data_IF_876633617354
#
_entry.id   IF_876633617354
#
_cell.length_a   1.000
_cell.length_b   1.000
_cell.length_c   1.000
_cell.angle_alpha   90.00
_cell.angle_beta   90.00
_cell.angle_gamma   90.00
#
_symmetry.space_group_name_H-M   'P 1'
#
loop_
_entity.id
_entity.type
_entity.pdbx_description
1 polymer ?
#
# COMPACT_ATOMS: atom_id res chain seq x y z
N UNK A 1 16.54 -15.00 4.27
CA UNK A 1 17.47 -15.38 3.93
C UNK A 1 17.71 -16.21 5.01
N UNK A 2 17.42 -16.52 6.21
CA UNK A 2 18.43 -17.51 7.19
C UNK A 2 17.74 -18.74 6.94
N UNK A 3 16.52 -19.26 6.36
CA UNK A 3 16.01 -20.03 5.99
C UNK A 3 17.27 -21.23 4.85
N UNK A 4 17.26 -20.31 3.47
CA UNK A 4 18.05 -20.47 2.52
C UNK A 4 19.23 -20.95 2.74
N UNK A 5 19.94 -20.07 3.70
CA UNK A 5 21.43 -20.00 4.53
C UNK A 5 21.51 -21.68 5.28
N UNK A 6 20.29 -22.20 6.23
CA UNK A 6 20.01 -23.69 6.91
C UNK A 6 20.04 -24.56 5.88
N UNK A 7 19.49 -24.18 4.81
CA UNK A 7 19.33 -25.24 4.02
C UNK A 7 20.47 -25.53 3.37
N UNK A 8 21.36 -24.57 2.74
CA UNK A 8 22.95 -24.87 1.88
C UNK A 8 23.50 -25.39 2.97
N UNK A 9 23.13 -25.06 4.56
CA UNK A 9 24.23 -25.46 5.31
C UNK A 9 24.13 -26.82 5.91
N UNK A 10 22.75 -27.59 5.41
CA UNK A 10 22.01 -29.02 5.69
C UNK A 10 22.61 -29.85 4.97
N UNK A 11 23.57 -29.32 3.38
CA UNK A 11 23.24 -30.05 1.94
C UNK A 11 22.10 -29.92 1.30
N UNK A 12 21.23 -29.69 1.96
CA UNK A 12 19.71 -29.67 1.16
C UNK A 12 19.47 -29.10 -0.37
N UNK A 13 20.59 -28.81 -1.14
CA UNK A 13 20.10 -28.42 -2.64
C UNK A 13 18.80 -27.95 -3.19
N UNK A 14 18.40 -29.51 -3.26
CA UNK A 14 17.28 -29.42 -3.74
C UNK A 14 15.80 -28.43 -2.98
N UNK A 15 15.76 -28.86 -1.96
CA UNK A 15 15.14 -27.58 -1.10
C UNK A 15 15.32 -26.37 -1.24
N UNK A 16 17.06 -26.17 -0.93
CA UNK A 16 16.77 -24.51 -1.05
C UNK A 16 16.80 -24.01 -2.53
N UNK A 17 17.03 -24.93 -3.74
CA UNK A 17 16.88 -24.14 -5.12
C UNK A 17 15.15 -24.50 -5.33
N UNK A 18 14.26 -25.31 -4.79
CA UNK A 18 12.89 -25.11 -4.80
C UNK A 18 12.31 -23.55 -3.87
N UNK A 19 12.83 -23.64 -3.20
CA UNK A 19 12.88 -21.95 -2.07
C UNK A 19 12.51 -20.99 -3.22
N UNK A 20 14.15 -20.74 -4.10
CA UNK A 20 14.37 -19.99 -5.12
C UNK A 20 13.57 -19.75 -5.93
N UNK A 21 13.31 -20.64 -6.31
CA UNK A 21 12.46 -20.91 -7.93
C UNK A 21 11.05 -20.24 -7.13
N UNK A 22 10.62 -20.91 -5.69
CA UNK A 22 9.06 -20.26 -5.76
C UNK A 22 9.22 -18.48 -5.22
N UNK A 23 10.30 -18.47 -4.96
CA UNK A 23 10.29 -17.08 -4.25
C UNK A 23 10.33 -15.95 -5.72
N UNK A 24 11.24 -16.69 -6.47
CA UNK A 24 11.56 -15.68 -7.75
C UNK A 24 10.14 -15.64 -8.65
N UNK A 25 9.33 -17.42 -8.91
CA UNK A 25 7.83 -17.20 -9.17
C UNK A 25 7.05 -16.22 -8.96
N UNK A 26 6.56 -16.13 -7.40
CA UNK A 26 5.88 -14.79 -6.90
C UNK A 26 6.19 -13.44 -7.17
N UNK A 27 6.94 -12.98 -7.08
CA UNK A 27 7.81 -11.62 -7.49
C UNK A 27 8.01 -11.45 -8.94
N UNK A 28 7.70 -12.81 -9.80
CA UNK A 28 7.70 -12.65 -11.54
C UNK A 28 6.23 -12.32 -11.69
N UNK A 29 5.32 -12.96 -10.96
CA UNK A 29 3.99 -13.28 -11.26
C UNK A 29 3.16 -11.65 -10.54
N UNK A 30 4.01 -11.19 -9.50
CA UNK A 30 3.67 -9.50 -9.05
C UNK A 30 4.06 -8.76 -10.28
N UNK A 31 5.29 -8.62 -10.56
CA UNK A 31 6.07 -7.74 -11.46
C UNK A 31 4.98 -7.67 -12.73
N UNK A 32 4.42 -8.63 -13.36
CA UNK A 32 3.66 -8.93 -14.71
C UNK A 32 2.45 -8.42 -14.51
N UNK A 33 1.77 -8.55 -13.23
CA UNK A 33 0.18 -8.53 -12.76
C UNK A 33 0.82 -6.84 -12.75
N UNK A 34 1.65 -6.27 -12.88
CA UNK A 34 2.07 -4.54 -12.16
C UNK A 34 2.08 -4.14 -13.59
N UNK A 35 2.69 -4.60 -14.80
CA UNK A 35 2.88 -4.77 -16.36
C UNK A 35 1.58 -4.88 -17.03
N UNK A 36 1.11 -5.50 -16.66
CA UNK A 36 -0.31 -5.77 -17.21
C UNK A 36 -1.90 -4.59 -16.86
N UNK A 37 -1.71 -4.58 -16.17
CA UNK A 37 -2.99 -3.90 -15.07
C UNK A 37 -2.70 -2.42 -14.72
N UNK A 38 -1.29 -2.08 -14.50
CA UNK A 38 -1.18 -1.06 -13.90
C UNK A 38 -0.62 0.02 -14.88
N UNK A 39 -0.80 0.56 -16.25
CA UNK A 39 0.04 0.96 -17.20
C UNK A 39 0.96 2.62 -17.17
N UNK A 40 0.48 3.03 -15.86
CA UNK A 40 1.30 4.21 -14.86
C UNK A 40 2.40 3.70 -14.61
N UNK A 41 4.06 4.17 -15.25
CA UNK A 41 4.67 3.60 -14.93
C UNK A 41 5.88 3.95 -13.78
N UNK A 42 5.29 5.15 -13.32
CA UNK A 42 5.59 5.89 -11.98
C UNK A 42 4.72 5.03 -10.73
N UNK A 43 3.59 4.53 -10.93
CA UNK A 43 2.14 3.44 -10.02
C UNK A 43 2.98 2.22 -10.13
N UNK A 44 3.56 2.09 -11.05
CA UNK A 44 3.86 0.57 -11.20
C UNK A 44 5.45 0.50 -10.19
N UNK A 45 6.31 1.33 -10.66
CA UNK A 45 7.79 1.62 -9.76
C UNK A 45 7.24 1.76 -8.23
N UNK A 46 6.60 2.41 -7.96
CA UNK A 46 6.27 2.29 -6.61
C UNK A 46 6.16 1.08 -5.99
N UNK A 47 4.69 0.61 -6.46
CA UNK A 47 4.42 -0.43 -6.42
C UNK A 47 5.34 -1.71 -5.48
N UNK A 48 6.48 -1.92 -7.08
CA UNK A 48 7.52 -2.96 -6.65
C UNK A 48 8.08 -2.55 -5.33
N UNK A 49 8.45 -1.32 -5.56
CA UNK A 49 9.34 -0.77 -4.84
C UNK A 49 8.70 -1.17 -2.93
N UNK A 50 7.56 -1.17 -3.05
CA UNK A 50 6.55 -1.08 -1.46
C UNK A 50 6.65 -3.27 -1.27
N UNK A 51 6.48 -3.40 -2.63
CA UNK A 51 6.47 -4.90 -2.63
C UNK A 51 7.61 -5.55 -2.17
N UNK A 52 9.16 -5.00 -2.40
CA UNK A 52 10.05 -5.07 -1.93
C UNK A 52 10.30 -5.01 -0.38
N UNK A 53 9.84 -4.02 0.02
CA UNK A 53 9.88 -3.48 1.33
C UNK A 53 9.02 -4.27 2.28
N UNK A 54 8.16 -4.59 1.63
CA UNK A 54 7.16 -5.57 2.36
C UNK A 54 7.61 -6.79 2.86
N UNK A 55 8.40 -7.48 1.82
CA UNK A 55 9.13 -8.95 2.11
C UNK A 55 10.48 -8.57 3.03
N UNK A 56 11.15 -7.56 2.87
CA UNK A 56 12.46 -7.09 3.77
C UNK A 56 11.57 -7.08 4.98
N UNK A 57 10.62 -6.53 5.80
CA UNK A 57 9.85 -6.00 6.84
C UNK A 57 8.80 -7.58 7.51
N UNK A 58 9.29 -8.76 6.44
CA UNK A 58 8.26 -9.97 6.48
C UNK A 58 7.00 -9.78 6.68
N UNK A 59 5.92 -8.33 5.99
CA UNK A 59 4.45 -8.00 5.82
C UNK A 59 4.55 -8.97 3.84
N UNK A 60 2.94 -9.44 4.45
CA UNK A 60 2.11 -10.04 3.32
C UNK A 60 1.42 -9.18 2.47
N UNK A 61 2.27 -8.24 1.35
CA UNK A 61 1.44 -7.26 0.87
C UNK A 61 1.27 -7.61 -0.64
N UNK A 62 -0.14 -7.29 -0.83
CA UNK A 62 -1.33 -8.03 -1.71
C UNK A 62 -1.60 -7.09 -2.41
N UNK A 63 -1.54 -6.80 -3.52
CA UNK A 63 -2.42 -6.20 -4.91
C UNK A 63 -3.19 -7.17 -4.99
N UNK A 64 -4.81 -6.54 -4.84
CA UNK A 64 -5.93 -7.27 -5.14
C UNK A 64 -6.27 -7.26 -6.63
N UNK A 65 -6.69 -8.64 -6.76
CA UNK A 65 -6.34 -9.36 -8.89
C UNK A 65 -7.15 -8.55 -9.25
N UNK A 66 -8.41 -7.96 -8.71
CA UNK A 66 -9.31 -7.00 -9.84
C UNK A 66 -8.74 -5.43 -9.73
N UNK A 67 -7.42 -4.70 -9.41
CA UNK A 67 -6.69 -4.25 -9.45
C UNK A 67 -6.58 -3.78 -10.53
N UNK A 68 -6.52 -2.47 -11.59
CA UNK A 68 -6.38 -1.69 -12.77
C UNK A 68 -6.13 -0.29 -12.69
N UNK A 69 -5.19 0.03 -13.42
CA UNK A 69 -5.46 1.41 -13.93
C UNK A 69 -4.43 1.84 -15.09
N UNK A 70 -5.57 1.77 -16.04
CA UNK A 70 -5.31 1.98 -17.36
C UNK A 70 -4.68 3.68 -17.56
N UNK A 71 -5.36 4.72 -17.35
CA UNK A 71 -4.49 6.06 -17.61
C UNK A 71 -5.01 6.62 -16.38
N UNK A 72 -4.31 7.90 -15.83
CA UNK A 72 -4.96 8.63 -14.84
C UNK A 72 -5.49 9.69 -16.16
N UNK A 73 -6.19 10.79 -15.59
CA UNK A 73 -6.88 11.91 -16.00
C UNK A 73 -5.77 12.87 -16.24
N UNK A 74 -5.90 13.61 -17.26
CA UNK A 74 -4.61 14.46 -17.40
C UNK A 74 -4.60 15.98 -16.23
N UNK A 75 -5.44 15.99 -15.19
CA UNK A 75 -5.06 17.22 -14.37
C UNK A 75 -5.25 15.72 -13.09
N UNK A 76 -4.98 15.02 -13.01
CA UNK A 76 -4.14 14.43 -11.85
C UNK A 76 -2.92 13.43 -12.44
N UNK A 77 -1.56 14.34 -11.47
CA UNK A 77 -0.39 14.56 -11.80
C UNK A 77 -0.14 12.90 -11.30
N UNK A 78 1.05 12.37 -12.00
CA UNK A 78 1.40 10.66 -11.33
C UNK A 78 1.99 10.98 -9.71
N UNK A 79 2.80 12.34 -9.92
CA UNK A 79 2.85 12.29 -8.39
C UNK A 79 2.21 12.80 -7.58
N UNK A 80 1.50 13.25 -7.45
CA UNK A 80 -0.21 13.45 -6.29
C UNK A 80 -0.39 12.05 -5.67
N UNK A 81 -0.67 10.95 -6.83
CA UNK A 81 -1.09 9.79 -6.50
C UNK A 81 -0.19 8.98 -5.80
N UNK A 82 1.84 8.82 -6.69
CA UNK A 82 2.63 8.41 -5.90
C UNK A 82 2.40 9.26 -4.30
N UNK A 83 2.35 9.95 -4.07
CA UNK A 83 2.25 10.55 -2.68
C UNK A 83 1.62 10.26 -1.72
N UNK A 84 0.28 9.87 -2.87
CA UNK A 84 -0.99 9.72 -2.10
C UNK A 84 -0.66 8.22 -1.05
N UNK A 85 -0.37 7.21 -2.11
CA UNK A 85 -0.15 5.64 -1.84
C UNK A 85 1.24 5.48 -1.18
N UNK A 86 2.50 6.66 -1.41
CA UNK A 86 3.65 6.48 -0.35
C UNK A 86 3.21 6.79 0.85
N UNK A 87 2.36 7.91 1.54
CA UNK A 87 1.57 7.88 2.60
C UNK A 87 0.82 6.71 3.14
N UNK A 88 0.04 6.48 2.22
CA UNK A 88 -0.90 5.70 2.70
C UNK A 88 -0.58 3.75 3.51
N UNK A 89 0.50 3.36 2.46
CA UNK A 89 1.06 1.87 2.33
C UNK A 89 2.17 1.98 3.51
N UNK A 90 2.43 3.30 4.04
CA UNK A 90 3.87 3.32 4.64
C UNK A 90 3.21 3.77 5.86
N UNK A 91 2.10 4.47 6.03
CA UNK A 91 1.53 4.11 7.45
C UNK A 91 0.74 2.99 7.64
N UNK A 92 0.24 1.98 6.76
CA UNK A 92 -0.32 0.72 6.82
C UNK A 92 0.96 -0.02 7.54
N UNK A 93 2.27 -0.29 6.83
CA UNK A 93 3.13 -0.84 7.20
C UNK A 93 3.52 -0.97 9.11
N UNK A 94 3.26 0.82 9.34
CA UNK A 94 4.00 1.41 10.67
C UNK A 94 2.79 0.76 11.80
N UNK A 95 1.70 0.68 11.10
CA UNK A 95 0.36 0.33 12.14
C UNK A 95 0.63 -1.20 12.62
N UNK A 96 1.09 -2.00 11.48
CA UNK A 96 1.11 -3.62 11.87
C UNK A 96 2.71 -3.72 12.39
N UNK A 97 3.56 -2.92 12.28
CA UNK A 97 4.83 -3.30 12.54
C UNK A 97 4.95 -4.01 13.84
N UNK A 98 4.83 -3.89 15.68
CA UNK A 98 4.18 -4.40 16.38
C UNK A 98 3.74 -6.13 16.30
N UNK A 99 2.98 -6.15 15.34
CA UNK A 99 2.10 -7.22 15.13
C UNK A 99 3.37 -8.86 15.02
N UNK A 100 2.60 -9.72 15.21
CA UNK A 100 3.43 -10.71 14.93
C UNK A 100 3.31 -10.65 13.48
N UNK A 101 4.80 -12.05 13.14
CA UNK A 101 5.26 -12.44 11.92
C UNK A 101 4.28 -12.07 10.63
N UNK A 102 2.90 -13.92 11.59
CA UNK A 102 1.97 -13.89 10.78
C UNK A 102 0.27 -13.08 10.19
N UNK A 103 1.08 -11.96 11.04
CA UNK A 103 -0.63 -11.45 11.53
C UNK A 103 -0.43 -9.97 10.69
N UNK A 104 0.69 -9.85 10.23
CA UNK A 104 1.22 -8.56 9.29
C UNK A 104 0.59 -8.74 7.82
N UNK A 105 -0.47 -7.89 8.05
CA UNK A 105 -0.84 -7.79 5.91
C UNK A 105 -1.46 -6.81 5.86
N UNK A 106 -1.02 -6.49 4.52
CA UNK A 106 -1.48 -5.10 3.78
C UNK A 106 -2.20 -5.38 2.74
N UNK A 107 -3.59 -4.64 2.44
CA UNK A 107 -4.34 -5.13 1.11
C UNK A 107 -4.28 -3.68 0.30
N UNK A 108 -3.94 -4.12 -0.67
CA UNK A 108 -4.41 -2.66 -1.75
C UNK A 108 -5.44 -3.00 -3.03
N UNK A 109 -6.51 -1.92 -3.31
CA UNK A 109 -6.96 -2.31 -4.58
C UNK A 109 -6.57 -1.15 -4.87
N UNK A 110 -6.88 -0.55 -6.24
CA UNK A 110 -6.67 0.27 -7.32
C UNK A 110 -7.62 0.19 -8.31
N UNK A 111 -8.51 1.14 -8.80
CA UNK A 111 -9.38 1.21 -10.07
C UNK A 111 -9.29 2.31 -10.61
N UNK A 112 -9.45 2.27 -11.95
CA UNK A 112 -10.06 3.68 -12.78
C UNK A 112 -11.31 3.20 -13.64
N UNK A 113 -12.56 1.88 -13.21
CA UNK A 113 -13.43 2.01 -13.82
C UNK A 113 -14.69 2.74 -13.00
N UNK A 114 -15.25 3.41 -14.11
CA UNK A 114 -16.65 4.33 -13.77
C UNK A 114 -15.77 6.13 -13.94
N UNK A 115 -16.30 7.02 -13.41
CA UNK A 115 -16.25 8.14 -13.24
C UNK A 115 -14.72 8.60 -12.49
N UNK A 116 -14.56 7.70 -11.57
CA UNK A 116 -13.27 8.13 -10.53
C UNK A 116 -12.16 7.26 -10.10
N UNK A 117 -11.59 7.65 -9.73
CA UNK A 117 -9.81 6.67 -9.64
C UNK A 117 -10.08 6.03 -7.83
N UNK A 118 -10.38 5.30 -7.63
CA UNK A 118 -10.76 4.55 -6.37
C UNK A 118 -9.46 3.97 -5.98
N UNK A 119 -9.04 4.56 -4.80
CA UNK A 119 -7.81 3.32 -4.04
C UNK A 119 -7.98 3.00 -2.66
N UNK A 120 -7.67 1.99 -2.43
CA UNK A 120 -8.25 1.44 -1.35
C UNK A 120 -6.77 1.10 -0.69
N UNK A 121 -6.71 1.25 0.39
CA UNK A 121 -5.41 0.65 1.67
C UNK A 121 -5.79 0.04 2.60
N UNK A 122 -5.79 -1.39 2.77
CA UNK A 122 -6.36 -1.78 4.28
C UNK A 122 -4.87 -2.34 4.71
N UNK A 123 -5.36 -2.43 6.33
CA UNK A 123 -3.67 -2.96 7.38
C UNK A 123 -4.54 -3.93 8.56
N UNK A 124 -3.63 -4.91 8.96
CA UNK A 124 -4.26 -5.94 9.80
C UNK A 124 -3.65 -5.55 11.27
N UNK A 125 -3.53 -3.83 11.31
CA UNK A 125 -3.39 -3.17 12.27
C UNK A 125 -4.56 -2.98 13.61
N UNK A 126 -4.69 -2.34 14.34
CA UNK A 126 -5.57 -2.06 15.74
C UNK A 126 -6.32 -1.08 15.22
N UNK A 127 -6.34 -0.66 13.79
CA UNK A 127 -7.24 0.04 13.66
C UNK A 127 -7.39 1.53 14.03
N UNK A 128 -8.11 2.52 13.84
CA UNK A 128 -8.63 3.83 14.37
C UNK A 128 -9.55 4.23 15.09
N UNK A 129 -9.54 4.32 16.68
CA UNK A 129 -10.51 4.76 17.12
C UNK A 129 -11.21 6.13 16.86
N UNK A 130 -12.57 5.98 16.74
CA UNK A 130 -13.30 6.97 16.49
C UNK A 130 -13.22 8.73 17.06
N UNK A 131 -12.69 8.57 17.60
CA UNK A 131 -12.66 9.55 18.73
C UNK A 131 -11.37 10.48 17.73
N UNK A 132 -10.63 9.52 17.17
CA UNK A 132 -9.03 10.28 16.36
C UNK A 132 -9.19 10.87 15.24
N UNK A 133 -10.32 10.05 14.29
CA UNK A 133 -10.14 9.92 13.13
C UNK A 133 -10.57 11.03 12.60
N UNK A 134 -10.93 12.07 13.19
CA UNK A 134 -11.16 13.41 12.33
C UNK A 134 -9.46 13.91 12.79
N UNK A 135 -9.03 13.80 13.96
CA UNK A 135 -7.49 14.27 14.06
C UNK A 135 -6.37 13.95 13.51
N UNK A 136 -6.29 12.63 12.91
CA UNK A 136 -5.40 12.22 12.31
C UNK A 136 -5.07 13.00 10.88
N UNK A 137 -5.61 14.00 10.58
CA UNK A 137 -5.36 14.56 9.06
C UNK A 137 -5.20 15.62 9.74
N UNK A 138 -4.58 16.25 11.35
CA UNK A 138 -4.41 17.26 11.26
C UNK A 138 -2.82 17.67 11.55
N UNK A 139 -1.62 18.62 10.86
CA UNK A 139 -0.29 18.63 10.67
C UNK A 139 -0.01 18.40 12.51
N UNK A 140 0.73 17.64 12.42
CA UNK A 140 1.81 17.56 13.59
C UNK A 140 0.93 16.62 14.65
N UNK A 141 0.07 15.67 13.92
CA UNK A 141 -0.67 15.19 14.68
C UNK A 141 0.05 13.59 14.38
N UNK A 142 0.52 12.65 15.71
CA UNK A 142 0.93 11.34 15.80
C UNK A 142 0.46 10.93 16.97
N UNK A 143 0.07 9.35 16.95
CA UNK A 143 -0.06 8.58 17.61
C UNK A 143 1.38 8.05 17.99
N UNK A 144 2.21 8.18 17.50
CA UNK A 144 3.23 7.46 18.07
C UNK A 144 4.61 8.18 18.55
N UNK A 145 5.69 7.82 19.40
CA UNK A 145 6.16 7.92 20.32
C UNK A 145 7.68 8.28 19.47
N UNK A 146 7.83 10.12 19.62
CA UNK A 146 9.11 10.62 18.81
C UNK A 146 9.11 11.66 17.69
N UNK A 147 7.76 12.36 17.50
CA UNK A 147 7.56 13.97 17.21
C UNK A 147 7.67 13.96 16.16
N UNK A 148 8.59 13.49 15.17
CA UNK A 148 9.00 14.04 13.81
C UNK A 148 7.91 13.47 12.50
N UNK A 149 6.57 12.66 13.16
CA UNK A 149 5.49 12.26 12.13
C UNK A 149 4.55 12.86 12.38
N UNK A 150 3.71 13.21 11.93
CA UNK A 150 2.45 13.21 11.40
C UNK A 150 2.26 14.42 10.61
N UNK A 151 2.88 14.19 9.32
CA UNK A 151 2.40 15.08 8.01
C UNK A 151 1.90 14.59 7.27
N UNK A 152 2.43 13.21 6.96
CA UNK A 152 1.70 12.17 6.15
C UNK A 152 -0.22 11.73 5.37
N UNK A 153 -0.49 11.85 6.88
CA UNK A 153 -1.92 12.30 6.74
C UNK A 153 -2.72 13.26 6.01
N UNK A 154 -2.32 14.35 6.47
CA UNK A 154 -2.14 15.83 6.35
C UNK A 154 -2.23 16.28 5.29
N UNK A 155 -1.00 15.47 4.33
CA UNK A 155 -0.31 15.66 2.91
C UNK A 155 -1.52 14.99 2.21
N UNK A 156 -1.70 13.69 2.57
CA UNK A 156 -2.95 13.38 2.22
C UNK A 156 -3.92 14.07 1.59
N UNK A 157 -4.83 14.42 2.60
CA UNK A 157 -6.00 15.38 2.87
C UNK A 157 -5.68 16.33 2.01
N UNK A 158 -4.71 16.83 1.92
CA UNK A 158 -4.12 18.12 1.16
C UNK A 158 -4.31 18.04 -0.19
N UNK A 159 -4.03 16.63 -0.73
CA UNK A 159 -3.87 16.60 -1.99
C UNK A 159 -4.97 15.73 -2.73
N UNK A 160 -5.97 15.07 -1.29
CA UNK A 160 -6.97 14.51 -2.40
C UNK A 160 -7.64 15.79 -2.50
N UNK A 161 -7.92 16.91 -1.57
CA UNK A 161 -8.82 17.98 -1.61
C UNK A 161 -8.58 18.80 -2.42
N UNK A 162 -7.31 19.39 -2.81
CA UNK A 162 -7.05 19.71 -4.38
C UNK A 162 -7.16 19.03 -5.59
N UNK A 163 -7.45 17.80 -5.58
CA UNK A 163 -7.73 17.40 -6.78
C UNK A 163 -9.14 16.65 -6.67
N UNK A 164 -10.00 17.46 -5.91
CA UNK A 164 -11.58 17.43 -5.53
C UNK A 164 -11.95 16.28 -5.18
N UNK A 165 -11.14 15.15 -4.58
CA UNK A 165 -11.82 14.17 -4.07
C UNK A 165 -12.07 13.79 -2.72
N UNK A 166 -12.22 12.40 -2.43
CA UNK A 166 -13.05 12.29 -0.97
C UNK A 166 -11.72 11.09 -0.42
N UNK A 167 -11.74 11.28 0.69
CA UNK A 167 -11.01 10.36 1.49
C UNK A 167 -12.22 9.81 2.70
N UNK A 168 -12.10 8.48 2.52
CA UNK A 168 -12.95 7.79 3.82
C UNK A 168 -11.84 7.08 4.71
N UNK A 169 -12.59 6.33 6.03
CA UNK A 169 -11.97 5.56 6.86
C UNK A 169 -12.80 4.73 7.62
N UNK A 170 -12.50 3.47 7.15
CA UNK A 170 -13.21 2.52 7.53
C UNK A 170 -12.49 1.11 8.19
N UNK A 171 -13.55 0.56 9.38
CA UNK A 171 -12.89 -0.83 9.59
C UNK A 171 -12.98 -1.83 8.60
N UNK A 172 -11.39 -2.20 8.38
CA UNK A 172 -11.46 -3.39 7.11
C UNK A 172 -11.54 -4.93 7.48
N UNK A 173 -11.79 -5.73 6.74
CA UNK A 173 -11.67 -7.17 7.20
C UNK A 173 -10.94 -7.23 7.39
N UNK A 174 -9.60 -6.98 7.40
CA UNK A 174 -8.50 -7.13 8.30
C UNK A 174 -8.21 -7.26 9.22
N UNK A 175 -9.05 -6.44 9.97
CA UNK A 175 -9.15 -5.80 11.09
C UNK A 175 -9.19 -4.67 11.80
N UNK A 176 -7.86 -3.82 10.84
CA UNK A 176 -7.37 -2.62 10.92
C UNK A 176 -8.21 -1.48 10.23
N UNK A 177 -7.38 -0.66 9.66
CA UNK A 177 -7.69 0.42 9.26
C UNK A 177 -8.25 0.43 7.54
N UNK A 178 -9.52 0.84 6.86
CA UNK A 178 -8.90 1.05 5.51
C UNK A 178 -9.16 2.13 5.33
N UNK A 179 -8.99 2.64 4.53
CA UNK A 179 -8.73 3.93 3.56
C UNK A 179 -9.24 4.08 2.40
N UNK A 180 -9.84 4.51 1.84
CA UNK A 180 -10.67 4.39 0.79
C UNK A 180 -10.53 5.83 0.15
N UNK A 181 -10.24 6.37 -1.02
CA UNK A 181 -9.83 7.65 -2.01
C UNK A 181 -10.31 8.04 -2.72
N UNK A 182 -10.68 8.39 -3.05
CA UNK A 182 -11.88 8.59 -4.46
C UNK A 182 -11.31 10.15 -5.36
N UNK A 183 -11.04 9.82 -6.46
CA UNK A 183 -10.43 11.20 -7.18
C UNK A 183 -11.33 11.16 -8.29
N UNK A 184 -12.33 12.30 -8.72
CA UNK A 184 -12.72 12.48 -9.96
C UNK A 184 -11.89 12.40 -11.35
N UNK A 185 -12.32 12.15 -12.25
CA UNK A 185 -11.70 11.86 -13.72
C UNK A 185 -11.83 13.19 -14.52
N UNK A 186 -12.73 13.92 -13.99
CA UNK A 186 -13.33 14.95 -14.64
C UNK A 186 -13.28 16.49 -13.71
N UNK A 187 -12.41 17.61 -13.70
CA UNK A 187 -12.27 18.32 -13.24
C UNK A 187 -14.16 19.50 -12.73
N UNK A 188 -14.41 19.17 -11.82
CA UNK A 188 -15.72 19.59 -11.34
C UNK A 188 -15.32 21.12 -12.07
N UNK A 189 -16.36 21.88 -12.49
CA UNK A 189 -16.57 22.68 -12.95
C UNK A 189 -16.26 24.54 -11.33
#
# INVERSE_FOLDING_TARGET
>A
MYTLSGLIQLESYEDALELIHKETAVYQDFVQFIMKRIQNPWLGGILIGFYNRARELKIDFMLDRESGLEKLSPHIESNYVVSILGNLITNAFEAIEKNEENDKTVRMFVTDIGEEIVIEVEDSGQGIHEEIITSIFYKGFSTKEGGERGYGLAKVKELVEDLNGSIAIEKGDLGGALFIIALPKERGE
#
